data_IF_069567513744
#
_entry.id   IF_069567513744
#
_cell.length_a   1.000
_cell.length_b   1.000
_cell.length_c   1.000
_cell.angle_alpha   90.00
_cell.angle_beta   90.00
_cell.angle_gamma   90.00
#
_symmetry.space_group_name_H-M   'P 1'
#
loop_
_entity.id
_entity.type
_entity.pdbx_description
1 polymer ?
#
# COMPACT_ATOMS: atom_id res chain seq x y z
N UNK A 1 -5.30 -24.47 8.02
CA UNK A 1 -4.61 -22.95 8.52
C UNK A 1 -5.52 -22.36 8.68
N UNK A 2 -6.31 -21.36 9.71
CA UNK A 2 -7.07 -20.41 9.59
C UNK A 2 -6.07 -19.17 9.07
N UNK A 3 -6.80 -18.41 7.52
CA UNK A 3 -6.36 -17.52 7.37
C UNK A 3 -7.07 -16.19 8.09
N UNK A 4 -6.05 -15.35 8.21
CA UNK A 4 -7.40 -14.08 9.01
C UNK A 4 -8.00 -13.57 7.54
N UNK A 5 -9.07 -12.80 8.16
CA UNK A 5 -9.42 -12.08 6.59
C UNK A 5 -10.57 -10.97 7.63
N UNK A 6 -10.34 -9.51 6.98
CA UNK A 6 -10.45 -8.34 7.13
C UNK A 6 -11.97 -7.78 6.49
N UNK A 7 -12.63 -7.00 7.14
CA UNK A 7 -13.46 -6.70 6.88
C UNK A 7 -13.69 -5.15 6.62
N UNK A 8 -13.50 -4.67 5.08
CA UNK A 8 -13.26 -3.15 4.87
C UNK A 8 -15.07 -2.56 5.39
N UNK A 9 -15.67 -2.93 5.66
CA UNK A 9 -17.22 -2.06 5.87
C UNK A 9 -17.09 -1.51 7.68
N UNK A 10 -16.27 -2.80 8.27
CA UNK A 10 -15.59 -2.58 9.61
C UNK A 10 -14.77 -2.36 10.18
N UNK A 11 -13.97 -2.00 9.00
CA UNK A 11 -12.70 -1.56 9.65
C UNK A 11 -12.01 -2.70 10.97
N UNK A 12 -12.08 -3.75 10.70
CA UNK A 12 -11.43 -4.57 11.61
C UNK A 12 -11.47 -5.99 10.76
N UNK A 13 -10.59 -6.94 11.89
CA UNK A 13 -10.57 -8.17 11.67
C UNK A 13 -11.90 -8.95 11.58
N UNK A 14 -12.64 -9.92 10.67
CA UNK A 14 -13.45 -10.48 10.82
C UNK A 14 -13.18 -11.63 12.53
N UNK A 15 -14.35 -11.72 13.09
CA UNK A 15 -14.24 -12.85 14.04
C UNK A 15 -13.56 -14.09 13.57
N UNK A 16 -12.50 -15.11 13.89
CA UNK A 16 -11.83 -15.90 14.05
C UNK A 16 -12.06 -17.21 13.47
N UNK A 17 -13.73 -17.09 14.13
CA UNK A 17 -14.23 -18.32 13.91
C UNK A 17 -15.14 -18.54 12.22
N UNK A 18 -14.98 -17.53 12.09
CA UNK A 18 -15.51 -17.25 10.62
C UNK A 18 -14.20 -16.95 9.51
N UNK A 19 -12.84 -17.06 9.95
CA UNK A 19 -11.60 -16.99 8.55
C UNK A 19 -11.82 -18.36 7.94
N UNK A 20 -11.52 -18.44 6.79
CA UNK A 20 -11.70 -19.29 5.84
C UNK A 20 -10.27 -20.05 5.98
N UNK A 21 -10.55 -20.94 6.05
CA UNK A 21 -9.40 -22.41 6.38
C UNK A 21 -8.56 -23.06 5.41
N UNK A 22 -7.75 -22.82 4.85
CA UNK A 22 -6.82 -23.48 3.90
C UNK A 22 -6.28 -24.86 4.16
N UNK A 23 -7.12 -25.86 3.14
CA UNK A 23 -6.28 -27.07 3.37
C UNK A 23 -4.99 -27.66 2.77
N UNK A 24 -4.51 -28.33 3.42
CA UNK A 24 -2.93 -28.87 2.74
C UNK A 24 -1.88 -27.94 3.03
N UNK A 25 -0.83 -28.17 1.90
CA UNK A 25 0.52 -27.49 1.73
C UNK A 25 0.00 -26.27 0.43
N UNK A 26 0.48 -25.26 0.86
CA UNK A 26 0.66 -24.38 -0.79
C UNK A 26 1.57 -24.74 -1.36
N UNK A 27 1.85 -24.64 -2.34
CA UNK A 27 3.31 -24.82 -3.55
C UNK A 27 3.22 -23.51 -3.95
N UNK A 28 2.06 -22.62 -4.02
CA UNK A 28 2.54 -21.23 -3.98
C UNK A 28 1.87 -20.20 -3.30
N UNK A 29 2.77 -19.23 -2.71
CA UNK A 29 1.76 -17.85 -1.69
C UNK A 29 2.20 -17.16 -2.88
N UNK A 30 1.21 -16.19 -3.48
CA UNK A 30 1.34 -14.79 -3.77
C UNK A 30 0.77 -14.26 -2.70
N UNK A 31 1.90 -13.34 -2.23
CA UNK A 31 1.76 -11.77 -1.37
C UNK A 31 1.66 -10.20 -1.86
N UNK A 32 0.70 -9.56 -1.93
CA UNK A 32 0.50 -8.61 -2.24
C UNK A 32 0.33 -7.07 -1.28
N UNK A 33 1.16 -5.97 -1.50
CA UNK A 33 0.75 -4.94 -0.55
C UNK A 33 1.56 -4.00 -0.89
N UNK A 34 1.63 -2.85 -0.55
CA UNK A 34 2.11 -1.43 -0.65
C UNK A 34 3.48 -1.45 -0.14
N UNK A 35 4.43 -1.11 -0.80
CA UNK A 35 6.22 -1.25 -0.04
C UNK A 35 6.63 -2.84 0.35
N UNK A 36 5.87 -4.02 -0.53
CA UNK A 36 6.08 -4.73 0.30
C UNK A 36 7.85 -4.98 -0.18
N UNK A 37 8.45 -5.79 0.70
CA UNK A 37 9.85 -5.69 0.65
C UNK A 37 10.91 -4.25 0.72
N UNK A 38 10.37 -3.34 1.17
CA UNK A 38 10.80 -2.56 1.59
C UNK A 38 12.25 -2.15 1.79
N UNK A 39 13.27 -1.51 1.41
CA UNK A 39 14.33 -1.50 2.55
C UNK A 39 14.39 -0.50 3.27
N UNK A 40 15.11 -0.83 4.50
CA UNK A 40 15.50 0.75 5.20
C UNK A 40 16.52 1.95 4.60
N UNK A 41 16.20 3.54 4.76
CA UNK A 41 16.98 4.02 3.87
C UNK A 41 17.92 4.66 5.16
N UNK A 42 18.97 5.44 4.90
CA UNK A 42 20.18 6.01 5.95
C UNK A 42 19.78 6.53 6.06
N UNK A 43 20.22 6.50 7.58
CA UNK A 43 20.01 7.45 8.48
C UNK A 43 19.96 9.04 8.76
N UNK A 44 20.99 9.45 7.67
CA UNK A 44 21.01 10.49 7.03
C UNK A 44 20.10 10.71 6.01
N UNK A 45 19.35 10.37 5.88
CA UNK A 45 17.94 10.59 4.72
C UNK A 45 17.16 11.00 5.33
N UNK A 46 16.90 10.43 6.80
CA UNK A 46 15.77 10.55 7.56
C UNK A 46 15.85 11.92 8.41
N UNK A 47 17.14 12.26 8.59
CA UNK A 47 17.33 13.45 9.06
C UNK A 47 16.55 15.24 8.80
N UNK A 48 16.19 15.38 7.45
CA UNK A 48 15.45 16.13 6.37
C UNK A 48 13.93 15.81 6.78
N UNK A 49 12.73 16.28 6.86
CA UNK A 49 10.90 15.73 6.35
C UNK A 49 11.00 15.78 5.18
N UNK A 50 10.40 14.81 4.34
CA UNK A 50 9.98 15.17 2.95
C UNK A 50 9.16 15.62 2.34
N UNK A 51 7.85 16.05 3.17
CA UNK A 51 6.83 16.82 3.05
C UNK A 51 6.03 17.57 4.25
N UNK A 52 5.35 18.17 3.71
CA UNK A 52 4.49 19.11 5.00
C UNK A 52 3.75 18.39 6.41
N UNK A 53 3.67 16.81 6.02
CA UNK A 53 3.01 16.28 7.41
C UNK A 53 4.32 15.95 8.18
N UNK A 54 5.52 15.54 7.35
CA UNK A 54 6.68 15.12 8.35
C UNK A 54 7.42 16.63 8.72
N UNK A 55 6.91 17.52 7.96
CA UNK A 55 7.86 18.73 8.63
C UNK A 55 7.16 19.35 9.61
N UNK A 56 5.70 19.19 9.95
CA UNK A 56 4.66 20.04 10.98
C UNK A 56 4.31 18.98 11.85
N UNK A 57 3.95 17.37 11.33
CA UNK A 57 3.61 16.39 12.73
C UNK A 57 5.11 15.62 13.18
N UNK A 58 6.02 15.22 12.29
CA UNK A 58 7.45 14.64 13.13
C UNK A 58 8.44 15.34 12.79
N UNK A 59 8.43 16.55 13.02
CA UNK A 59 10.10 17.87 13.21
C UNK A 59 10.78 17.14 13.46
N UNK A 60 10.82 16.33 14.65
CA UNK A 60 12.00 15.67 15.02
C UNK A 60 12.34 14.45 14.47
N UNK A 61 12.11 13.85 13.91
CA UNK A 61 12.04 12.38 13.09
C UNK A 61 11.32 11.24 13.71
N UNK A 62 11.06 11.16 14.48
CA UNK A 62 10.21 10.00 15.77
C UNK A 62 9.75 9.15 14.80
N UNK A 63 8.91 9.14 14.29
CA UNK A 63 7.80 8.66 12.99
C UNK A 63 8.41 8.22 12.17
N UNK A 64 9.27 8.20 11.14
CA UNK A 64 9.74 8.26 10.32
C UNK A 64 10.82 7.16 10.65
N UNK A 65 11.71 7.76 12.20
CA UNK A 65 12.68 6.40 12.52
C UNK A 65 12.32 5.61 13.07
N UNK A 66 11.09 5.42 13.33
CA UNK A 66 10.36 4.28 13.98
C UNK A 66 10.26 3.30 13.00
N UNK A 67 9.45 3.74 11.97
CA UNK A 67 9.27 3.16 10.52
C UNK A 67 10.52 2.59 10.29
N UNK A 68 11.77 3.19 9.84
CA UNK A 68 12.89 2.82 9.12
C UNK A 68 13.75 1.62 10.11
N UNK A 69 13.47 1.44 11.42
CA UNK A 69 13.88 0.21 12.13
C UNK A 69 12.66 -0.77 12.13
N UNK A 70 11.37 -0.56 12.01
CA UNK A 70 11.20 -1.43 11.96
C UNK A 70 11.43 -2.04 10.32
N UNK A 71 11.65 -1.30 9.77
CA UNK A 71 12.44 -2.12 8.17
C UNK A 71 13.70 -2.85 8.96
N UNK A 72 14.82 -2.31 9.12
CA UNK A 72 15.37 -2.92 9.71
C UNK A 72 15.73 -4.36 10.41
N UNK A 73 14.22 -4.34 11.41
CA UNK A 73 14.29 -5.80 12.18
C UNK A 73 13.02 -6.31 11.67
N UNK A 74 12.21 -6.03 12.06
CA UNK A 74 11.25 -7.44 11.80
C UNK A 74 10.62 -8.08 10.73
N UNK A 75 10.03 -6.47 10.04
CA UNK A 75 9.91 -6.56 8.56
C UNK A 75 11.12 -7.23 7.32
N UNK A 76 11.99 -7.13 7.77
CA UNK A 76 13.18 -7.81 7.15
C UNK A 76 13.18 -9.36 7.79
N UNK A 77 13.23 -9.61 8.74
CA UNK A 77 12.67 -11.01 9.25
C UNK A 77 11.92 -11.63 7.93
N UNK A 78 10.30 -10.67 7.56
CA UNK A 78 9.52 -11.11 7.29
C UNK A 78 10.04 -11.11 5.67
N UNK A 79 10.58 -10.33 5.34
CA UNK A 79 11.02 -10.04 3.73
C UNK A 79 11.56 -10.94 3.45
N UNK A 80 12.61 -11.37 3.96
CA UNK A 80 13.75 -12.47 3.79
C UNK A 80 12.67 -13.80 3.56
N UNK A 81 11.56 -14.04 3.62
CA UNK A 81 10.52 -15.37 3.57
C UNK A 81 10.40 -15.32 2.29
N UNK A 82 10.52 -14.06 1.47
CA UNK A 82 10.21 -13.81 -0.03
C UNK A 82 11.07 -14.41 -0.91
N UNK A 83 10.63 -15.51 -1.57
CA UNK A 83 11.58 -16.09 -2.85
C UNK A 83 11.47 -15.28 -3.99
N UNK A 84 10.66 -14.78 -4.70
CA UNK A 84 10.36 -13.89 -5.76
C UNK A 84 9.86 -12.96 -5.64
N UNK A 85 10.25 -11.62 -6.16
CA UNK A 85 9.90 -10.07 -6.14
C UNK A 85 9.65 -10.04 -7.78
N UNK A 86 8.45 -9.04 -7.61
CA UNK A 86 7.53 -8.70 -8.80
C UNK A 86 7.58 -7.20 -8.39
N UNK A 87 8.40 -5.96 -9.42
CA UNK A 87 7.15 -4.77 -8.74
C UNK A 87 6.72 -4.08 -9.97
N UNK A 88 5.52 -3.81 -9.41
CA UNK A 88 4.73 -3.00 -10.55
C UNK A 88 5.27 -1.85 -10.33
N UNK A 89 5.82 -1.22 -11.37
CA UNK A 89 6.75 0.36 -10.99
C UNK A 89 5.59 0.63 -11.29
N UNK A 90 5.20 2.33 -10.40
CA UNK A 90 4.56 3.50 -10.83
C UNK A 90 5.49 4.55 -11.69
N UNK A 91 5.09 5.60 -12.59
CA UNK A 91 5.90 6.34 -13.02
C UNK A 91 6.50 7.11 -12.53
N UNK A 92 5.35 8.10 -10.99
CA UNK A 92 6.12 9.04 -10.19
C UNK A 92 5.18 8.98 -9.08
N UNK A 93 5.74 9.56 -8.06
CA UNK A 93 4.57 10.10 -6.78
C UNK A 93 3.17 10.79 -7.42
N UNK A 94 3.92 11.47 -8.25
CA UNK A 94 2.34 12.19 -8.90
C UNK A 94 1.63 11.77 -9.41
N UNK A 95 1.53 10.40 -9.97
CA UNK A 95 1.23 9.31 -10.71
C UNK A 95 0.13 9.14 -9.74
N UNK A 96 0.78 8.60 -8.73
CA UNK A 96 0.55 7.55 -7.25
C UNK A 96 -0.70 8.54 -7.02
N UNK A 97 -0.86 9.86 -6.53
CA UNK A 97 -1.42 11.02 -6.09
C UNK A 97 -3.04 10.70 -7.04
N UNK A 98 -2.61 11.15 -8.23
CA UNK A 98 -3.98 11.24 -9.40
C UNK A 98 -4.76 9.66 -9.33
N UNK A 99 -4.03 8.87 -8.75
CA UNK A 99 -4.52 7.46 -9.05
C UNK A 99 -5.49 7.32 -7.66
N UNK A 100 -4.84 7.56 -6.74
CA UNK A 100 -5.80 7.19 -5.37
C UNK A 100 -6.89 8.86 -5.22
N UNK A 101 -7.14 9.79 -6.13
CA UNK A 101 -7.80 10.51 -6.32
C UNK A 101 -8.80 10.28 -7.31
N UNK A 102 -8.26 9.90 -8.39
CA UNK A 102 -9.62 9.03 -9.09
C UNK A 102 -10.55 7.54 -8.91
N UNK A 103 -9.35 7.15 -7.57
CA UNK A 103 -10.14 5.59 -6.97
C UNK A 103 -11.17 6.42 -6.01
N UNK A 104 -11.37 7.67 -5.24
CA UNK A 104 -12.26 8.01 -4.53
C UNK A 104 -13.41 8.45 -4.84
N UNK A 105 -12.90 9.39 -6.56
CA UNK A 105 -14.30 9.73 -7.84
C UNK A 105 -14.55 8.32 -8.40
N UNK A 106 -14.23 7.45 -8.54
CA UNK A 106 -15.05 6.37 -8.57
C UNK A 106 -16.07 5.30 -7.89
N UNK A 107 -15.37 5.42 -6.50
CA UNK A 107 -16.56 5.45 -5.36
C UNK A 107 -17.52 6.16 -4.94
N UNK A 108 -17.07 7.44 -5.20
CA UNK A 108 -18.35 8.57 -5.22
C UNK A 108 -19.17 7.80 -6.27
N UNK A 109 -19.17 8.33 -7.19
CA UNK A 109 -19.70 8.05 -8.65
C UNK A 109 -20.51 6.79 -8.77
N UNK A 110 -20.09 5.26 -7.81
CA UNK A 110 -20.62 3.91 -7.37
C UNK A 110 -21.23 4.42 -6.31
N UNK A 111 -21.52 4.75 -5.80
CA UNK A 111 -22.23 4.93 -4.16
C UNK A 111 -23.03 6.56 -5.01
N UNK A 112 -23.08 7.09 -5.57
CA UNK A 112 -24.30 7.97 -5.85
C UNK A 112 -25.69 7.19 -7.32
N UNK A 113 -24.96 6.38 -7.38
CA UNK A 113 -25.79 5.49 -9.11
C UNK A 113 -25.58 4.30 -8.03
N UNK A 114 -25.44 4.27 -7.42
CA UNK A 114 -26.05 2.83 -6.40
C UNK A 114 -28.13 2.62 -6.26
N UNK A 115 -28.63 1.58 -6.59
CA UNK A 115 -30.00 1.22 -6.90
C UNK A 115 -29.72 2.04 -4.85
N UNK A 116 -31.12 2.51 -4.54
CA UNK A 116 -31.53 2.79 -3.21
C UNK A 116 -32.69 1.64 -2.88
N UNK A 117 -32.32 0.58 -2.71
CA UNK A 117 -32.50 -0.86 -2.39
C UNK A 117 -32.57 -0.13 -0.68
N UNK A 118 -34.36 -0.11 -0.75
CA UNK A 118 -35.25 0.25 0.36
C UNK A 118 -35.83 -0.97 1.13
N UNK A 119 -34.83 -1.37 2.29
CA UNK A 119 -34.37 -2.03 2.84
C UNK A 119 -33.44 -1.94 4.36
N UNK A 120 -34.21 -1.88 5.74
CA UNK A 120 -33.35 -1.47 6.77
C UNK A 120 -32.18 -2.22 6.77
N UNK A 121 -31.11 -1.60 6.57
CA UNK A 121 -29.91 -1.93 6.90
C UNK A 121 -29.67 -1.48 7.94
N UNK A 122 -29.70 -1.79 9.25
CA UNK A 122 -29.57 -1.43 10.42
C UNK A 122 -27.85 -1.54 10.48
N UNK A 123 -26.94 -0.15 10.34
CA UNK A 123 -25.34 -0.15 10.17
C UNK A 123 -25.19 0.20 8.74
N UNK A 124 -25.77 1.03 8.52
CA UNK A 124 -25.11 1.62 7.18
C UNK A 124 -23.85 2.61 7.84
N UNK A 125 -22.74 2.45 7.99
CA UNK A 125 -21.38 2.90 7.91
C UNK A 125 -21.11 3.98 6.82
N UNK A 126 -21.41 5.09 6.71
CA UNK A 126 -21.71 6.21 5.88
C UNK A 126 -19.85 5.78 5.40
N UNK A 127 -20.40 5.52 4.55
CA UNK A 127 -18.90 5.44 3.06
C UNK A 127 -18.33 6.82 3.51
N UNK A 128 -17.45 7.25 4.02
CA UNK A 128 -16.54 8.58 3.81
C UNK A 128 -15.69 8.45 2.68
N UNK A 129 -16.33 9.49 1.66
CA UNK A 129 -15.90 9.74 0.60
C UNK A 129 -14.76 10.48 1.34
N UNK A 130 -12.97 10.27 0.59
CA UNK A 130 -12.12 11.33 0.98
C UNK A 130 -12.54 12.81 0.37
N UNK A 131 -11.69 14.05 0.74
CA UNK A 131 -11.57 15.23 -0.36
C UNK A 131 -10.50 15.09 -1.21
N UNK A 132 -10.33 15.83 -1.93
CA UNK A 132 -8.98 15.89 -2.25
C UNK A 132 -7.65 16.46 -1.60
N UNK A 133 -8.12 16.91 -0.72
CA UNK A 133 -6.96 17.48 0.69
C UNK A 133 -6.59 16.16 1.46
N UNK A 134 -8.04 15.23 2.01
CA UNK A 134 -7.40 14.49 3.00
C UNK A 134 -6.84 13.10 1.75
N UNK A 135 -7.00 12.99 0.63
CA UNK A 135 -5.97 12.14 -0.02
C UNK A 135 -5.27 12.75 0.07
N UNK A 136 -4.70 13.93 -0.40
CA UNK A 136 -3.37 14.58 -0.20
C UNK A 136 -2.16 14.16 1.07
N UNK A 137 -3.17 14.68 1.72
CA UNK A 137 -2.40 14.02 3.40
C UNK A 137 -2.35 12.56 3.33
N UNK A 138 -3.50 11.89 3.20
CA UNK A 138 -3.01 9.98 3.33
C UNK A 138 -2.07 9.76 2.68
N UNK A 139 -1.52 10.38 1.32
CA UNK A 139 -0.91 9.96 0.91
C UNK A 139 0.80 10.59 1.08
N UNK A 140 1.11 11.58 1.83
CA UNK A 140 1.98 11.80 2.25
C UNK A 140 2.77 11.15 3.29
N UNK A 141 1.82 10.13 3.94
CA UNK A 141 1.85 9.02 5.21
C UNK A 141 3.14 7.76 4.47
N UNK A 142 3.07 7.77 2.81
CA UNK A 142 3.08 6.69 2.59
C UNK A 142 4.39 7.39 1.33
N UNK A 143 4.51 8.66 1.24
CA UNK A 143 5.33 9.18 0.25
C UNK A 143 6.78 8.92 0.37
N UNK A 144 7.25 8.83 1.62
CA UNK A 144 8.67 8.42 1.77
C UNK A 144 9.56 7.04 1.39
N UNK A 145 8.36 6.31 2.03
CA UNK A 145 8.87 5.17 1.50
C UNK A 145 8.44 4.15 0.08
N UNK A 146 6.99 4.83 -0.81
CA UNK A 146 7.12 4.75 -1.97
C UNK A 146 7.98 5.88 -2.79
N UNK A 147 8.99 6.92 -2.59
CA UNK A 147 9.65 7.09 -3.13
C UNK A 147 11.59 6.26 -3.31
N UNK A 148 11.87 6.06 -1.86
CA UNK A 148 12.19 5.19 -1.53
C UNK A 148 12.25 3.60 -2.31
N UNK A 149 10.93 2.94 -2.31
CA UNK A 149 10.75 2.27 -3.17
C UNK A 149 10.89 2.36 -5.14
N UNK A 150 10.63 3.18 -5.53
CA UNK A 150 10.75 3.49 -6.85
C UNK A 150 12.25 3.81 -6.92
N UNK A 151 13.13 4.28 -6.20
CA UNK A 151 14.19 4.75 -6.53
C UNK A 151 15.17 3.50 -6.49
N UNK A 152 15.12 2.30 -5.57
CA UNK A 152 16.04 1.07 -5.15
C UNK A 152 15.73 -0.13 -5.91
N UNK A 153 14.22 -0.32 -5.63
CA UNK A 153 13.96 -1.27 -5.69
C UNK A 153 13.77 -2.01 -7.24
N UNK A 154 14.04 -1.08 -8.41
CA UNK A 154 13.84 -1.46 -9.77
C UNK A 154 15.37 -2.26 -9.72
N UNK A 155 16.00 -2.55 -9.18
CA UNK A 155 17.47 -2.78 -8.88
C UNK A 155 17.47 -4.06 -8.69
N UNK A 156 16.18 -4.59 -7.88
CA UNK A 156 16.65 -5.86 -7.19
C UNK A 156 15.60 -6.72 -7.33
N UNK A 157 14.39 -6.41 -7.78
CA UNK A 157 13.30 -7.06 -8.36
C UNK A 157 13.23 -8.12 -9.21
N UNK A 158 12.69 -9.10 -8.98
CA UNK A 158 13.23 -10.43 -10.23
C UNK A 158 13.08 -10.22 -11.41
N UNK A 159 11.71 -9.27 -11.13
CA UNK A 159 10.43 -8.84 -12.48
C UNK A 159 10.32 -7.44 -12.61
N UNK A 160 10.40 -6.53 -13.43
CA UNK A 160 9.96 -5.30 -13.31
C UNK A 160 8.82 -4.89 -14.20
N UNK A 161 7.53 -4.94 -14.18
CA UNK A 161 6.50 -4.28 -15.19
C UNK A 161 6.43 -2.83 -14.84
N UNK A 162 7.00 -2.11 -15.47
CA UNK A 162 6.33 -0.44 -15.65
C UNK A 162 4.89 -0.05 -16.09
N UNK A 163 4.58 0.25 -15.35
CA UNK A 163 2.94 1.29 -15.62
C UNK A 163 3.04 2.53 -15.80
N UNK A 164 1.92 2.52 -16.94
CA UNK A 164 1.57 3.64 -17.44
C UNK A 164 1.26 4.74 -16.97
N UNK A 165 0.87 5.99 -17.01
CA UNK A 165 0.11 7.24 -16.48
C UNK A 165 -1.66 6.76 -16.56
N UNK A 166 -1.71 5.63 -17.58
CA UNK A 166 -2.88 5.33 -18.17
C UNK A 166 -3.45 3.69 -17.31
N UNK A 167 -2.47 3.20 -16.50
CA UNK A 167 -2.69 2.02 -15.66
C UNK A 167 -2.40 0.98 -16.61
N UNK A 168 -1.80 0.94 -18.06
CA UNK A 168 -1.55 0.18 -19.05
C UNK A 168 -0.24 -0.41 -18.17
N UNK A 169 0.12 -1.76 -18.35
CA UNK A 169 1.18 -2.64 -18.17
C UNK A 169 2.06 -2.94 -19.45
N UNK A 170 3.54 -2.23 -19.19
CA UNK A 170 4.68 -2.59 -20.14
C UNK A 170 4.71 -4.17 -19.70
N UNK A 171 5.75 -4.41 -20.75
CA UNK A 171 6.17 -6.08 -20.95
C UNK A 171 7.01 -5.96 -19.32
N UNK A 172 6.90 -7.50 -18.92
CA UNK A 172 8.05 -7.83 -17.82
C UNK A 172 8.94 -8.27 -18.05
N UNK A 173 10.23 -7.01 -17.80
CA UNK A 173 12.03 -7.07 -17.62
C UNK A 173 12.22 -8.36 -16.80
N UNK A 174 12.57 -9.02 -16.74
CA UNK A 174 12.81 -10.30 -15.72
C UNK A 174 14.83 -9.78 -15.70
N UNK A 175 15.16 -9.96 -14.91
CA UNK A 175 16.91 -9.76 -13.97
C UNK A 175 17.27 -10.95 -14.38
N UNK A 176 18.50 -10.62 -15.71
CA UNK A 176 19.53 -11.52 -15.36
C UNK A 176 20.33 -11.88 -14.29
N UNK A 177 20.48 -13.09 -14.71
CA UNK A 177 21.33 -13.89 -13.34
C UNK A 177 22.61 -13.36 -13.20
#
# INVERSE_FOLDING_TARGET
>A
TPIPAFDKSRDDRVPRDQWPVFGGRAEVILLEGWCLDARPEQDSALAQPMNPLEENEDPDGVWRSYVNDQLKGEYRKFFDEIDFLIMLKAPSMECVLEWRRLQEQKLANKIRNAPKSGGPHDGAQELRIMTDEEVGRLVMHYERGTRACLAEMPGRADVLINVAEDHSLGLPQFREA
#
